data_IF_972852162421
#
_entry.id   IF_972852162421
#
_cell.length_a   1.000
_cell.length_b   1.000
_cell.length_c   1.000
_cell.angle_alpha   90.00
_cell.angle_beta   90.00
_cell.angle_gamma   90.00
#
_symmetry.space_group_name_H-M   'P 1'
#
loop_
_entity.id
_entity.type
_entity.pdbx_description
1 polymer ?
#
# COMPACT_ATOMS: atom_id res chain seq x y z
N UNK A 1 31.15 26.99 -18.96
CA UNK A 1 32.30 27.97 -18.50
C UNK A 1 33.54 27.91 -19.33
N UNK A 2 33.98 28.69 -20.69
CA UNK A 2 35.21 28.35 -21.60
C UNK A 2 36.15 28.69 -20.27
N UNK A 3 37.45 28.08 -20.97
CA UNK A 3 38.41 28.10 -20.38
C UNK A 3 39.15 29.56 -20.25
N UNK A 4 40.06 30.25 -18.82
CA UNK A 4 40.18 31.21 -19.19
C UNK A 4 39.07 32.22 -18.22
N UNK A 5 37.70 32.16 -18.40
CA UNK A 5 36.67 32.48 -18.01
C UNK A 5 36.75 32.74 -16.43
N UNK A 6 36.58 33.31 -15.51
CA UNK A 6 36.28 33.06 -13.89
C UNK A 6 34.95 34.04 -13.36
N UNK A 7 33.88 34.33 -14.13
CA UNK A 7 32.77 34.99 -13.58
C UNK A 7 31.72 35.08 -15.47
N UNK A 8 30.53 35.17 -14.65
CA UNK A 8 29.54 35.35 -15.59
C UNK A 8 28.77 36.72 -15.67
N UNK A 9 28.81 37.59 -16.37
CA UNK A 9 27.85 38.64 -16.61
C UNK A 9 26.22 37.99 -16.85
N UNK A 10 25.68 38.32 -16.27
CA UNK A 10 24.48 38.01 -16.62
C UNK A 10 23.21 39.10 -17.56
N UNK A 11 22.51 38.59 -18.17
CA UNK A 11 22.09 39.61 -19.71
C UNK A 11 21.85 40.45 -19.28
N UNK A 12 20.12 40.20 -17.80
CA UNK A 12 19.81 41.72 -16.99
C UNK A 12 20.77 42.64 -16.65
N UNK A 13 21.85 42.18 -16.44
CA UNK A 13 23.08 43.29 -15.80
C UNK A 13 23.91 44.29 -16.93
N UNK A 14 23.91 43.49 -18.12
CA UNK A 14 24.53 43.86 -19.34
C UNK A 14 23.81 44.73 -20.15
N UNK A 15 24.18 45.58 -20.32
CA UNK A 15 23.44 46.67 -21.93
C UNK A 15 24.84 46.65 -22.97
N UNK A 16 23.48 45.77 -23.97
CA UNK A 16 24.63 46.11 -25.36
C UNK A 16 24.56 47.20 -25.97
N UNK A 17 25.89 47.81 -26.42
CA UNK A 17 26.09 49.13 -27.34
C UNK A 17 27.19 48.46 -28.67
N UNK A 18 26.98 49.57 -29.59
CA UNK A 18 27.33 48.65 -30.74
C UNK A 18 28.49 47.65 -31.02
N UNK A 19 29.69 48.28 -30.12
CA UNK A 19 31.01 47.52 -30.20
C UNK A 19 31.42 47.04 -28.72
N UNK A 20 30.90 47.39 -27.63
CA UNK A 20 30.32 47.26 -26.46
C UNK A 20 29.18 46.76 -25.71
N UNK A 21 30.01 46.08 -24.28
CA UNK A 21 28.73 45.50 -23.44
C UNK A 21 29.33 46.94 -22.14
N UNK A 22 28.28 47.52 -21.66
CA UNK A 22 28.36 48.14 -20.87
C UNK A 22 27.87 47.47 -18.99
N UNK A 23 28.56 47.44 -18.68
CA UNK A 23 28.33 46.51 -17.24
C UNK A 23 27.23 47.26 -16.07
N UNK A 24 26.31 47.19 -15.61
CA UNK A 24 25.65 47.77 -15.04
C UNK A 24 25.70 47.56 -13.66
N UNK A 25 26.50 46.32 -13.06
CA UNK A 25 26.89 45.63 -11.55
C UNK A 25 28.14 45.15 -11.66
N UNK A 26 29.01 45.66 -10.87
CA UNK A 26 30.02 45.27 -10.54
C UNK A 26 29.86 43.62 -10.52
N UNK A 27 30.91 43.01 -11.31
CA UNK A 27 31.13 41.07 -11.78
C UNK A 27 32.13 40.95 -10.77
N UNK A 28 32.15 39.91 -9.54
CA UNK A 28 33.02 39.54 -8.99
C UNK A 28 33.60 37.92 -9.04
N UNK A 29 34.64 37.32 -8.85
CA UNK A 29 35.23 36.69 -9.36
C UNK A 29 34.43 35.15 -9.00
N UNK A 30 33.98 34.22 -9.69
CA UNK A 30 33.28 33.25 -9.46
C UNK A 30 31.78 33.51 -9.26
N UNK A 31 31.32 34.65 -9.63
CA UNK A 31 29.88 35.27 -9.93
C UNK A 31 29.68 34.14 -10.53
N UNK A 32 28.14 33.31 -10.26
CA UNK A 32 27.43 32.37 -11.48
C UNK A 32 27.78 31.55 -12.05
N UNK A 33 29.63 31.13 -11.31
CA UNK A 33 29.54 29.86 -11.89
C UNK A 33 29.63 28.40 -10.86
N UNK A 34 29.05 27.80 -11.17
CA UNK A 34 28.40 26.24 -10.24
C UNK A 34 30.54 25.61 -10.38
N UNK A 35 31.00 25.27 -9.70
CA UNK A 35 31.69 24.61 -9.37
C UNK A 35 31.91 23.33 -9.97
N UNK A 36 33.14 22.29 -10.11
CA UNK A 36 32.50 21.11 -10.67
C UNK A 36 32.21 20.06 -9.29
N UNK A 37 31.29 19.14 -9.26
CA UNK A 37 30.76 18.81 -7.99
C UNK A 37 29.93 19.78 -6.64
N UNK A 38 29.18 20.83 -7.34
CA UNK A 38 28.36 21.19 -6.23
C UNK A 38 27.14 20.73 -6.22
N UNK A 39 26.50 20.06 -6.98
CA UNK A 39 25.56 19.32 -7.12
C UNK A 39 26.20 17.84 -6.11
N UNK A 40 26.25 16.81 -6.81
CA UNK A 40 27.13 15.89 -6.38
C UNK A 40 28.55 15.39 -6.98
N UNK A 41 29.33 14.42 -6.22
CA UNK A 41 30.73 14.01 -6.35
C UNK A 41 30.25 12.74 -6.81
N UNK A 42 31.60 12.47 -7.31
CA UNK A 42 32.37 10.84 -7.86
C UNK A 42 32.13 10.00 -6.44
N UNK A 43 31.62 9.33 -6.08
CA UNK A 43 31.73 8.45 -5.13
C UNK A 43 30.80 8.46 -3.51
N UNK A 44 29.83 9.39 -4.27
CA UNK A 44 28.82 9.76 -2.97
C UNK A 44 27.94 8.90 -3.29
N UNK A 45 27.12 8.28 -2.14
CA UNK A 45 25.94 7.31 -2.57
C UNK A 45 24.75 8.21 -2.32
N UNK A 46 23.88 8.54 -3.56
CA UNK A 46 22.83 9.61 -3.71
C UNK A 46 21.41 9.06 -3.48
N UNK A 47 21.63 7.59 -3.91
CA UNK A 47 20.10 6.99 -3.97
C UNK A 47 20.83 5.54 -2.99
N UNK A 48 20.02 4.90 -2.20
CA UNK A 48 19.89 3.70 -1.17
C UNK A 48 19.49 2.91 -1.59
N UNK A 49 19.92 1.45 -1.72
CA UNK A 49 19.21 0.00 -1.55
C UNK A 49 17.69 0.56 -0.97
N UNK A 50 16.44 -0.11 -1.49
CA UNK A 50 15.06 -0.60 -0.59
C UNK A 50 14.57 1.24 -1.14
N UNK A 51 14.94 2.48 -1.66
CA UNK A 51 14.15 3.17 -1.86
C UNK A 51 13.04 3.36 -2.85
N UNK A 52 12.11 3.70 -2.93
CA UNK A 52 11.04 3.94 -4.27
C UNK A 52 11.49 4.95 -4.87
N UNK A 53 11.41 4.91 -6.27
CA UNK A 53 12.36 5.96 -7.21
C UNK A 53 10.98 6.67 -7.67
N UNK A 54 11.00 7.92 -7.44
CA UNK A 54 10.44 9.12 -7.56
C UNK A 54 10.55 9.55 -8.97
N UNK A 55 10.16 10.55 -9.42
CA UNK A 55 10.29 11.68 -10.47
C UNK A 55 11.50 12.19 -10.70
N UNK A 56 11.99 13.02 -9.57
CA UNK A 56 13.06 13.88 -9.00
C UNK A 56 14.40 12.41 -8.95
N UNK A 57 14.14 11.41 -8.52
CA UNK A 57 15.79 10.46 -8.54
C UNK A 57 15.64 9.99 -9.91
N UNK A 58 14.92 10.07 -11.08
CA UNK A 58 15.11 9.56 -12.06
C UNK A 58 15.47 10.77 -13.08
N UNK A 59 15.01 12.34 -12.68
CA UNK A 59 16.05 13.04 -13.39
C UNK A 59 17.51 13.31 -12.71
N UNK A 60 17.35 12.66 -11.10
CA UNK A 60 18.99 12.89 -10.99
C UNK A 60 19.83 11.86 -11.83
N UNK A 61 19.65 10.66 -11.57
CA UNK A 61 19.69 9.65 -12.58
C UNK A 61 20.41 9.72 -13.87
N UNK A 62 19.71 10.33 -14.62
CA UNK A 62 19.26 10.63 -16.54
C UNK A 62 20.68 11.96 -16.35
N UNK A 63 20.68 13.25 -15.68
CA UNK A 63 21.86 13.90 -15.16
C UNK A 63 23.15 13.38 -14.72
N UNK A 64 23.42 12.26 -14.35
CA UNK A 64 24.52 11.32 -14.45
C UNK A 64 25.09 10.61 -15.06
N UNK A 65 23.74 10.52 -16.00
CA UNK A 65 23.94 9.75 -17.44
C UNK A 65 23.94 8.72 -17.26
N UNK A 66 23.04 7.60 -16.07
CA UNK A 66 22.56 6.66 -16.14
C UNK A 66 21.35 6.09 -16.46
N UNK A 67 21.35 5.44 -18.02
CA UNK A 67 20.33 5.00 -18.49
C UNK A 67 19.68 4.08 -18.00
N UNK A 68 20.18 2.97 -17.69
CA UNK A 68 20.08 1.90 -17.23
C UNK A 68 20.36 1.71 -15.62
N UNK A 69 19.48 0.97 -14.89
CA UNK A 69 19.11 0.71 -13.33
C UNK A 69 19.12 -0.43 -13.26
N UNK A 70 19.46 -1.16 -12.30
CA UNK A 70 18.49 -2.70 -11.75
C UNK A 70 17.81 -2.62 -10.76
N UNK A 71 16.29 -2.55 -10.55
CA UNK A 71 15.53 -2.22 -9.61
C UNK A 71 14.82 -3.67 -9.40
N UNK A 72 14.26 -4.12 -8.17
CA UNK A 72 13.18 -4.85 -7.99
C UNK A 72 11.91 -5.39 -9.14
N UNK A 73 12.07 -6.49 -9.16
CA UNK A 73 10.69 -6.51 -9.91
C UNK A 73 9.27 -6.73 -9.19
N UNK A 74 8.72 -5.81 -9.76
CA UNK A 74 6.94 -5.97 -8.96
C UNK A 74 6.74 -7.40 -9.31
N UNK A 75 6.57 -7.72 -7.68
CA UNK A 75 5.46 -9.27 -7.52
C UNK A 75 4.32 -9.60 -8.25
N UNK A 76 4.02 -10.78 -9.25
CA UNK A 76 2.83 -10.71 -9.51
C UNK A 76 2.23 -11.28 -8.59
N UNK A 77 0.72 -11.28 -8.59
CA UNK A 77 -0.55 -11.48 -7.51
C UNK A 77 -1.68 -11.99 -8.21
N UNK A 78 -1.78 -13.07 -7.94
CA UNK A 78 -3.29 -13.63 -8.47
C UNK A 78 -4.25 -13.41 -7.06
N UNK A 79 -5.55 -12.91 -7.97
CA UNK A 79 -6.43 -12.79 -6.68
C UNK A 79 -7.51 -13.64 -7.01
N UNK A 80 -8.15 -14.70 -6.14
CA UNK A 80 -9.40 -15.53 -6.27
C UNK A 80 -10.84 -14.60 -5.36
N UNK A 81 -11.70 -15.06 -5.64
CA UNK A 81 -12.80 -14.54 -4.74
C UNK A 81 -13.54 -15.72 -4.49
N UNK A 82 -14.11 -16.27 -3.79
CA UNK A 82 -15.16 -17.43 -3.46
C UNK A 82 -16.52 -17.44 -3.23
N UNK A 83 -17.24 -17.75 -3.43
CA UNK A 83 -18.76 -17.49 -2.94
C UNK A 83 -19.74 -17.87 -4.00
N UNK A 84 -20.75 -18.72 -4.22
CA UNK A 84 -22.04 -19.38 -4.94
C UNK A 84 -22.82 -17.98 -5.25
N UNK A 85 -22.91 -16.82 -4.19
CA UNK A 85 -23.69 -15.42 -3.92
C UNK A 85 -22.98 -14.32 -4.84
N UNK A 86 -21.59 -14.72 -5.38
CA UNK A 86 -20.84 -13.32 -6.24
C UNK A 86 -21.13 -13.53 -7.64
N UNK A 87 -21.54 -12.04 -7.94
CA UNK A 87 -21.58 -12.31 -9.50
C UNK A 87 -20.33 -10.77 -9.95
N UNK A 88 -19.69 -10.91 -11.10
CA UNK A 88 -19.00 -9.88 -11.52
C UNK A 88 -19.60 -8.64 -12.04
N UNK A 89 -18.52 -7.73 -11.16
CA UNK A 89 -19.65 -6.24 -11.87
C UNK A 89 -19.92 -5.92 -13.14
N UNK A 90 -21.19 -5.49 -13.23
CA UNK A 90 -21.66 -5.12 -14.90
C UNK A 90 -23.04 -6.24 -15.31
N UNK A 91 -22.80 -7.43 -14.19
CA UNK A 91 -23.55 -8.28 -14.11
C UNK A 91 -25.32 -8.29 -13.04
N UNK A 92 -26.20 -8.26 -13.86
CA UNK A 92 -27.67 -7.97 -12.74
C UNK A 92 -27.55 -9.29 -11.90
N UNK A 93 -27.63 -8.73 -10.31
CA UNK A 93 -27.49 -9.75 -9.52
C UNK A 93 -29.15 -10.28 -9.27
N UNK A 94 -29.08 -11.71 -9.20
CA UNK A 94 -30.08 -12.78 -9.08
C UNK A 94 -30.64 -12.76 -7.22
N UNK A 95 -31.70 -13.36 -7.00
CA UNK A 95 -31.70 -13.20 -6.02
C UNK A 95 -30.96 -13.83 -4.89
N UNK A 96 -30.72 -13.50 -3.60
CA UNK A 96 -29.16 -14.30 -3.14
C UNK A 96 -27.93 -13.95 -3.76
N UNK A 97 -27.68 -13.12 -4.41
CA UNK A 97 -26.50 -12.92 -5.08
C UNK A 97 -26.12 -11.45 -5.09
N UNK A 98 -24.53 -11.20 -5.06
CA UNK A 98 -23.96 -9.96 -4.60
C UNK A 98 -22.63 -9.81 -5.81
N UNK A 99 -22.44 -8.42 -5.95
CA UNK A 99 -21.35 -7.85 -6.87
C UNK A 99 -19.94 -8.27 -5.80
N UNK A 100 -19.14 -8.73 -6.93
CA UNK A 100 -17.57 -9.35 -6.05
C UNK A 100 -17.42 -8.14 -6.72
N UNK A 101 -17.25 -6.91 -4.78
CA UNK A 101 -16.27 -5.85 -5.04
C UNK A 101 -15.06 -5.78 -4.69
N UNK A 102 -14.58 -6.57 -3.43
CA UNK A 102 -13.78 -6.99 -2.92
C UNK A 102 -12.29 -7.19 -3.38
N UNK A 103 -12.63 -7.88 -4.73
CA UNK A 103 -11.16 -8.24 -5.83
C UNK A 103 -11.09 -7.31 -6.69
N UNK A 104 -11.71 -6.27 -6.94
CA UNK A 104 -11.58 -4.62 -7.63
C UNK A 104 -10.85 -3.40 -6.74
N UNK A 105 -11.46 -3.12 -5.65
CA UNK A 105 -10.52 -2.98 -4.85
C UNK A 105 -9.58 -3.04 -3.87
N UNK A 106 -9.23 -4.57 -3.79
CA UNK A 106 -7.98 -5.24 -3.40
C UNK A 106 -6.47 -5.21 -4.52
N UNK A 107 -7.36 -4.94 -6.08
CA UNK A 107 -6.69 -5.24 -7.35
C UNK A 107 -5.80 -3.42 -7.17
N UNK A 108 -6.90 -3.14 -7.20
CA UNK A 108 -6.58 -0.95 -7.06
C UNK A 108 -5.01 -0.86 -6.31
N UNK A 109 -5.67 -1.27 -4.66
CA UNK A 109 -4.08 -1.57 -3.79
C UNK A 109 -3.29 -1.83 -3.80
N UNK A 110 -3.08 -3.53 -4.14
CA UNK A 110 -2.04 -4.18 -4.64
C UNK A 110 -1.50 -3.21 -5.75
N UNK A 111 -1.76 -2.99 -6.92
CA UNK A 111 -1.34 -1.99 -8.06
C UNK A 111 -0.55 -0.91 -7.74
N UNK A 112 -0.95 0.31 -6.63
CA UNK A 112 -1.12 0.99 -5.84
C UNK A 112 0.25 0.81 -5.17
N UNK A 113 0.76 -0.14 -4.70
CA UNK A 113 1.45 -0.61 -3.71
C UNK A 113 2.89 -1.03 -4.13
N UNK A 114 2.73 -1.21 -5.75
CA UNK A 114 3.78 -1.55 -6.72
C UNK A 114 3.58 -2.71 -6.69
N UNK A 115 2.88 -3.91 -6.79
CA UNK A 115 2.63 -4.92 -7.41
C UNK A 115 1.47 -5.05 -8.99
N UNK A 116 2.31 -6.05 -9.93
CA UNK A 116 1.08 -6.37 -11.34
C UNK A 116 0.09 -7.35 -10.16
N UNK A 117 -1.54 -7.16 -10.37
CA UNK A 117 -2.51 -8.11 -9.89
C UNK A 117 -3.37 -8.43 -11.00
N UNK A 118 -3.29 -9.66 -11.05
CA UNK A 118 -4.25 -9.88 -11.89
C UNK A 118 -5.73 -10.68 -11.15
N UNK A 119 -7.22 -10.49 -11.50
CA UNK A 119 -7.90 -10.67 -10.54
C UNK A 119 -8.72 -11.96 -11.71
N UNK A 120 -8.70 -13.51 -11.17
CA UNK A 120 -9.32 -14.66 -11.58
C UNK A 120 -10.08 -15.13 -11.98
N UNK A 121 -11.05 -15.97 -12.47
CA UNK A 121 -12.32 -16.63 -12.16
C UNK A 121 -12.85 -16.53 -11.01
N UNK A 122 -14.07 -16.06 -10.71
CA UNK A 122 -14.89 -16.61 -9.09
C UNK A 122 -15.05 -18.16 -9.06
N UNK A 123 -13.79 -18.39 -7.97
CA UNK A 123 -14.25 -19.91 -7.71
C UNK A 123 -15.56 -20.47 -7.02
N UNK A 124 -16.40 -21.65 -7.02
CA UNK A 124 -17.41 -22.05 -6.74
C UNK A 124 -17.40 -22.38 -5.14
N UNK A 125 -18.05 -22.52 -4.09
CA UNK A 125 -18.27 -23.07 -2.89
C UNK A 125 -17.76 -24.80 -2.50
N UNK A 126 -16.81 -25.14 -3.51
CA UNK A 126 -16.33 -25.95 -3.58
C UNK A 126 -14.62 -26.67 -4.06
N UNK A 127 -14.26 -27.60 -3.01
CA UNK A 127 -12.78 -27.63 -3.35
C UNK A 127 -12.47 -28.14 -4.83
N UNK A 128 -13.08 -28.50 -5.92
CA UNK A 128 -12.71 -28.24 -6.96
C UNK A 128 -12.71 -27.08 -7.75
N UNK A 129 -13.39 -26.82 -7.92
CA UNK A 129 -14.15 -25.36 -8.30
C UNK A 129 -12.44 -24.28 -7.71
N UNK A 130 -12.27 -24.15 -6.19
CA UNK A 130 -11.16 -23.60 -5.75
C UNK A 130 -9.39 -24.21 -6.12
N UNK A 131 -9.84 -25.15 -6.29
CA UNK A 131 -8.26 -26.21 -6.70
C UNK A 131 -8.51 -25.56 -8.06
N UNK A 132 -8.92 -25.84 -9.29
CA UNK A 132 -9.12 -25.31 -10.47
C UNK A 132 -8.70 -23.89 -10.35
N UNK A 133 -9.10 -23.20 -9.83
CA UNK A 133 -8.80 -21.42 -9.95
C UNK A 133 -7.40 -21.34 -9.21
N UNK A 134 -7.08 -21.84 -8.44
CA UNK A 134 -5.27 -22.03 -7.52
C UNK A 134 -4.45 -22.32 -8.99
N UNK A 135 -4.89 -23.44 -9.45
CA UNK A 135 -3.74 -24.04 -10.39
C UNK A 135 -3.60 -22.85 -11.48
N UNK A 136 -4.80 -22.35 -11.97
CA UNK A 136 -4.75 -20.67 -12.73
C UNK A 136 -4.16 -19.26 -11.99
N UNK A 137 -3.78 -19.78 -10.73
CA UNK A 137 -3.09 -18.76 -9.82
C UNK A 137 -1.30 -19.00 -10.53
N UNK A 138 -0.99 -19.94 -10.29
CA UNK A 138 0.54 -20.27 -11.20
C UNK A 138 0.65 -20.58 -12.00
N UNK A 139 1.85 -19.47 -12.17
CA UNK A 139 2.54 -18.61 -11.64
C UNK A 139 2.93 -17.49 -10.87
N UNK A 140 2.53 -17.60 -9.73
CA UNK A 140 2.43 -16.01 -8.90
C UNK A 140 3.54 -16.16 -7.76
N UNK A 141 3.65 -14.64 -7.37
CA UNK A 141 4.54 -14.78 -6.35
C UNK A 141 3.57 -14.37 -4.79
N UNK A 142 2.73 -13.94 -5.06
CA UNK A 142 1.36 -13.92 -4.15
C UNK A 142 0.13 -14.47 -4.66
N UNK A 143 -0.87 -15.63 -3.61
CA UNK A 143 -2.26 -15.80 -3.96
C UNK A 143 -2.81 -15.25 -3.07
N UNK A 144 -3.95 -15.05 -3.41
CA UNK A 144 -4.78 -13.83 -2.58
C UNK A 144 -6.20 -14.91 -2.73
N UNK A 145 -6.83 -15.60 -1.29
CA UNK A 145 -8.24 -15.77 -1.81
C UNK A 145 -9.14 -14.80 -0.88
N UNK A 146 -10.34 -14.36 -1.05
CA UNK A 146 -11.42 -13.68 -0.63
C UNK A 146 -12.69 -14.42 -0.82
N UNK A 147 -12.84 -14.91 0.72
CA UNK A 147 -14.23 -15.90 1.25
C UNK A 147 -13.36 -17.11 1.30
N UNK A 148 -14.62 -18.16 1.87
CA UNK A 148 -14.34 -19.53 1.82
C UNK A 148 -13.43 -19.86 2.95
N UNK A 149 -13.11 -18.47 3.80
CA UNK A 149 -12.24 -18.84 5.37
C UNK A 149 -13.40 -18.42 6.28
N UNK A 150 -13.88 -19.89 6.84
CA UNK A 150 -14.99 -19.71 7.74
C UNK A 150 -14.56 -19.79 8.92
N UNK A 151 -14.89 -19.26 9.72
CA UNK A 151 -14.88 -20.26 11.52
C UNK A 151 -15.83 -21.49 11.64
N UNK A 152 -16.66 -21.83 10.82
CA UNK A 152 -17.27 -23.30 10.93
C UNK A 152 -16.89 -24.36 9.87
N UNK A 153 -17.47 -25.71 9.50
CA UNK A 153 -17.33 -26.56 9.10
C UNK A 153 -16.80 -26.34 7.24
N UNK A 154 -17.23 -25.37 6.86
CA UNK A 154 -16.98 -25.05 4.92
C UNK A 154 -15.52 -24.06 5.05
N UNK A 155 -14.65 -24.20 5.67
CA UNK A 155 -13.33 -23.52 5.28
C UNK A 155 -12.47 -24.21 4.22
N UNK A 156 -13.29 -24.22 3.23
CA UNK A 156 -12.37 -25.11 1.70
C UNK A 156 -11.05 -24.59 1.61
N UNK A 157 -11.09 -23.61 1.93
CA UNK A 157 -9.43 -22.31 1.60
C UNK A 157 -8.68 -23.24 2.61
N UNK A 158 -8.90 -23.16 3.88
CA UNK A 158 -7.58 -24.00 4.52
C UNK A 158 -7.15 -25.48 4.32
N UNK A 159 -8.39 -26.09 4.09
CA UNK A 159 -8.74 -27.17 3.37
C UNK A 159 -7.30 -27.69 2.22
N UNK A 160 -8.05 -26.98 1.30
CA UNK A 160 -7.13 -26.97 -0.22
C UNK A 160 -5.86 -26.50 -0.27
N UNK A 161 -5.46 -25.04 1.07
CA UNK A 161 -3.84 -24.98 1.59
C UNK A 161 -3.39 -26.26 1.74
N UNK A 162 -3.93 -27.13 2.67
CA UNK A 162 -3.53 -28.21 3.42
C UNK A 162 -2.96 -28.88 2.11
N UNK A 163 -4.09 -28.93 1.47
CA UNK A 163 -3.32 -30.50 0.53
C UNK A 163 -2.82 -29.94 -0.50
N UNK A 164 -2.72 -28.73 -0.75
CA UNK A 164 -1.25 -28.35 -1.61
C UNK A 164 0.07 -27.92 -0.91
N UNK A 165 -0.12 -28.46 -0.25
CA UNK A 165 1.37 -28.28 1.07
C UNK A 165 1.54 -26.87 1.31
N UNK A 166 0.55 -26.11 1.18
CA UNK A 166 1.19 -24.38 2.31
C UNK A 166 1.36 -24.90 3.83
N UNK A 167 2.35 -24.90 4.02
CA UNK A 167 2.88 -24.75 5.64
C UNK A 167 2.22 -23.19 6.12
N UNK A 168 1.64 -23.63 6.74
CA UNK A 168 0.70 -22.53 7.48
C UNK A 168 1.39 -21.59 8.68
N UNK A 169 1.83 -19.91 8.32
CA UNK A 169 2.40 -18.84 9.40
C UNK A 169 1.75 -18.85 9.70
N UNK A 170 0.65 -18.66 10.11
CA UNK A 170 -0.93 -18.11 11.49
C UNK A 170 -2.00 -18.69 10.30
N UNK A 171 -2.63 -18.83 11.42
CA UNK A 171 -4.48 -18.76 11.20
C UNK A 171 -5.32 -18.58 12.10
N UNK A 172 -6.18 -17.19 11.85
CA UNK A 172 -6.85 -16.50 12.55
C UNK A 172 -5.76 -15.71 13.51
N UNK A 173 -6.57 -14.47 13.72
CA UNK A 173 -5.72 -13.44 14.58
C UNK A 173 -6.75 -12.67 15.21
N UNK A 174 -6.37 -12.60 16.79
CA UNK A 174 -6.96 -12.07 17.39
C UNK A 174 -7.41 -10.05 17.34
N UNK A 175 -8.37 -10.26 16.06
CA UNK A 175 -8.24 -8.85 15.48
C UNK A 175 -9.61 -8.29 15.15
N UNK A 176 -10.16 -7.64 15.04
CA UNK A 176 -11.72 -6.71 14.80
C UNK A 176 -11.32 -5.48 13.72
N UNK A 177 -11.53 -5.17 12.47
CA UNK A 177 -12.41 -6.83 11.51
C UNK A 177 -11.35 -7.61 11.13
N UNK A 178 -11.45 -8.71 10.40
CA UNK A 178 -10.62 -9.36 9.97
C UNK A 178 -10.27 -10.49 10.79
N UNK A 179 -10.71 -10.93 12.15
CA UNK A 179 -10.32 -12.45 12.44
C UNK A 179 -9.83 -14.03 11.86
N UNK A 180 -11.14 -13.96 10.84
CA UNK A 180 -10.36 -15.26 9.43
C UNK A 180 -9.79 -15.09 8.75
N UNK A 181 -8.38 -14.62 8.78
CA UNK A 181 -7.43 -14.09 8.52
C UNK A 181 -6.40 -15.23 8.54
N UNK A 182 -5.77 -15.87 7.07
CA UNK A 182 -5.02 -17.41 7.14
C UNK A 182 -3.65 -16.72 6.00
N UNK A 183 -2.53 -17.06 6.65
CA UNK A 183 -1.43 -17.00 5.21
C UNK A 183 -0.76 -18.15 6.16
N UNK A 184 0.14 -18.51 4.64
CA UNK A 184 1.53 -19.49 4.47
C UNK A 184 2.03 -19.35 3.19
N UNK A 185 2.97 -20.26 3.32
CA UNK A 185 3.81 -20.45 2.24
C UNK A 185 3.85 -22.21 1.65
N UNK A 186 4.02 -22.36 0.32
CA UNK A 186 4.33 -23.08 -0.49
C UNK A 186 5.87 -23.00 -1.46
N UNK A 187 6.66 -23.32 -1.27
CA UNK A 187 7.59 -23.07 -2.18
C UNK A 187 8.04 -22.04 -2.13
N UNK A 188 7.99 -21.16 -3.49
CA UNK A 188 7.98 -19.65 -3.46
C UNK A 188 6.96 -18.90 -3.54
N UNK A 189 5.75 -19.21 -3.63
CA UNK A 189 4.85 -18.84 -3.40
C UNK A 189 4.07 -18.49 -2.24
N UNK A 190 3.99 -17.53 -1.81
CA UNK A 190 2.80 -16.97 0.05
C UNK A 190 1.40 -17.27 -1.01
N UNK A 191 0.98 -17.35 0.51
CA UNK A 191 -0.71 -17.99 -0.13
C UNK A 191 -1.38 -17.23 1.39
N UNK A 192 -2.56 -16.03 1.02
CA UNK A 192 -3.18 -15.74 1.97
C UNK A 192 -5.13 -15.28 1.75
N UNK A 193 -5.46 -15.64 2.81
CA UNK A 193 -6.62 -16.03 2.59
C UNK A 193 -7.16 -15.20 3.52
N UNK A 194 -7.74 -14.19 2.91
CA UNK A 194 -8.77 -12.68 2.92
C UNK A 194 -10.46 -13.23 4.12
N UNK A 195 -11.06 -12.64 4.34
CA UNK A 195 -12.37 -12.23 5.06
C UNK A 195 -13.25 -12.29 3.96
N UNK A 196 -14.29 -12.55 4.06
CA UNK A 196 -15.52 -12.49 2.55
C UNK A 196 -15.94 -11.02 2.44
N UNK A 197 -16.21 -10.62 4.06
CA UNK A 197 -16.65 -9.16 4.42
C UNK A 197 -15.82 -7.78 3.91
N UNK A 198 -16.13 -7.26 2.82
CA UNK A 198 -15.31 -5.99 2.27
C UNK A 198 -14.70 -5.48 2.65
N UNK A 199 -15.20 -4.36 4.16
CA UNK A 199 -14.18 -4.17 4.80
C UNK A 199 -13.42 -5.05 5.89
N UNK A 200 -13.30 -6.29 6.11
CA UNK A 200 -12.57 -6.87 6.97
C UNK A 200 -11.58 -6.97 5.61
N UNK A 201 -11.91 -7.59 4.33
CA UNK A 201 -10.84 -8.09 3.51
C UNK A 201 -9.77 -6.75 3.25
N UNK A 202 -10.27 -5.48 3.04
CA UNK A 202 -9.54 -4.32 2.77
C UNK A 202 -8.32 -4.01 3.75
N UNK A 203 -9.29 -3.61 4.66
CA UNK A 203 -8.82 -3.71 6.06
C UNK A 203 -7.65 -4.73 6.79
N UNK A 204 -7.81 -6.06 6.20
CA UNK A 204 -6.71 -6.91 6.66
C UNK A 204 -5.44 -6.69 5.27
N UNK A 205 -5.90 -6.19 3.89
CA UNK A 205 -4.90 -6.32 3.07
C UNK A 205 -3.97 -4.53 3.55
N UNK A 206 -4.29 -3.68 4.00
CA UNK A 206 -3.48 -2.63 4.72
C UNK A 206 -2.76 -2.92 5.84
N UNK A 207 -3.33 -4.04 6.60
CA UNK A 207 -2.21 -4.06 7.94
C UNK A 207 -1.32 -5.55 7.29
N UNK A 208 -1.25 -6.61 6.37
CA UNK A 208 -0.63 -7.13 6.12
C UNK A 208 -0.17 -7.60 4.88
N UNK A 209 -1.01 -6.99 3.65
CA UNK A 209 -0.61 -7.25 2.69
C UNK A 209 0.37 -5.91 2.11
N UNK A 210 -0.32 -4.95 2.41
CA UNK A 210 0.81 -3.40 2.27
C UNK A 210 2.20 -3.50 2.83
N UNK A 211 2.66 -3.92 4.06
CA UNK A 211 4.03 -4.48 4.30
C UNK A 211 4.47 -5.75 3.93
N UNK A 212 4.10 -6.58 3.38
CA UNK A 212 4.17 -7.81 2.56
C UNK A 212 5.00 -7.67 1.43
N UNK A 213 3.90 -6.62 0.58
CA UNK A 213 4.24 -6.20 -0.85
C UNK A 213 5.67 -5.22 -0.97
N UNK A 214 5.85 -4.48 0.70
CA UNK A 214 7.15 -3.08 0.40
C UNK A 214 8.31 -4.29 0.65
N UNK A 215 7.97 -5.38 1.93
CA UNK A 215 9.12 -6.49 1.84
C UNK A 215 9.73 -7.36 0.69
N UNK A 216 8.39 -8.11 -0.41
CA UNK A 216 8.92 -8.49 -0.83
C UNK A 216 10.05 -7.30 -2.46
N UNK A 217 9.23 -5.98 -2.14
CA UNK A 217 10.07 -5.08 -3.10
C UNK A 217 11.26 -4.60 -2.31
N UNK A 218 11.68 -5.08 -1.29
CA UNK A 218 13.12 -4.56 -0.49
C UNK A 218 12.84 -2.96 0.22
N UNK A 219 11.73 -2.50 0.07
CA UNK A 219 11.11 -1.35 0.66
C UNK A 219 10.74 -1.54 2.35
N UNK A 220 10.87 -0.85 2.96
CA UNK A 220 10.00 0.05 3.98
C UNK A 220 9.10 0.87 4.25
N UNK A 221 9.24 1.50 2.97
CA UNK A 221 8.35 3.04 2.56
C UNK A 221 7.10 2.23 2.90
N UNK A 222 6.71 0.97 2.13
CA UNK A 222 4.88 0.88 2.67
C UNK A 222 4.87 0.06 4.45
N UNK A 223 5.60 0.25 5.11
CA UNK A 223 5.32 -0.11 6.30
C UNK A 223 4.36 0.75 7.29
N UNK A 224 3.55 -0.07 7.33
CA UNK A 224 2.50 0.89 8.38
C UNK A 224 3.24 1.47 9.70
N UNK A 225 2.97 2.93 9.55
CA UNK A 225 3.28 3.79 10.61
C UNK A 225 2.35 4.28 11.83
N UNK A 226 2.44 4.06 12.85
CA UNK A 226 1.71 3.98 13.86
C UNK A 226 2.15 5.84 14.29
N UNK A 227 1.16 6.71 14.61
CA UNK A 227 1.27 8.05 14.80
C UNK A 227 0.16 8.33 16.06
N UNK A 228 0.19 9.17 16.67
CA UNK A 228 -0.71 9.94 17.16
C UNK A 228 -1.54 10.71 17.09
N UNK A 229 -3.25 10.86 17.32
CA UNK A 229 -3.73 12.08 17.01
C UNK A 229 -4.80 12.06 17.91
N UNK A 230 -5.36 13.23 18.07
CA UNK A 230 -6.64 13.49 19.29
C UNK A 230 -7.95 13.46 19.06
N UNK A 231 -8.29 12.70 19.73
CA UNK A 231 -9.84 12.11 19.68
C UNK A 231 -10.21 13.58 19.43
N UNK A 232 -11.80 13.64 18.60
CA UNK A 232 -12.80 14.49 18.08
C UNK A 232 -14.09 13.80 18.67
N UNK A 233 -14.07 12.13 19.70
CA UNK A 233 -15.82 11.98 20.38
C UNK A 233 -14.90 10.82 21.16
N UNK A 234 -15.59 10.78 22.00
CA UNK A 234 -15.88 9.49 22.98
C UNK A 234 -15.47 8.44 22.25
N UNK A 235 -14.64 7.41 22.84
CA UNK A 235 -14.69 5.87 22.60
C UNK A 235 -15.56 5.15 23.90
N UNK A 236 -16.18 4.13 24.00
CA UNK A 236 -16.45 3.56 24.73
C UNK A 236 -15.15 2.74 24.90
N UNK A 237 -14.91 1.66 26.71
CA UNK A 237 -14.16 0.83 26.88
C UNK A 237 -14.24 -0.87 25.22
N UNK A 238 -12.87 -0.90 25.16
CA UNK A 238 -12.41 -1.71 23.62
C UNK A 238 -13.34 -2.87 24.42
N UNK A 239 -13.73 -4.23 23.42
CA UNK A 239 -13.73 -5.37 23.90
C UNK A 239 -12.47 -6.43 23.58
N UNK A 240 -12.47 -7.59 23.92
CA UNK A 240 -11.07 -8.35 23.97
C UNK A 240 -10.02 -8.43 22.96
N UNK A 241 -10.86 -7.67 21.78
CA UNK A 241 -9.67 -8.48 20.92
C UNK A 241 -8.93 -7.08 19.93
N UNK A 242 -8.08 -6.90 19.88
CA UNK A 242 -7.75 -5.75 19.23
C UNK A 242 -8.60 -4.91 17.87
N UNK A 243 -8.83 -3.79 17.89
CA UNK A 243 -9.68 -3.36 17.18
C UNK A 243 -9.40 -2.32 16.35
N UNK A 244 -9.40 -1.94 14.87
CA UNK A 244 -9.18 -1.12 13.97
C UNK A 244 -10.50 -0.58 13.93
N UNK A 245 -10.49 0.53 14.14
CA UNK A 245 -11.41 1.91 14.15
C UNK A 245 -11.60 2.71 12.79
N UNK A 246 -12.44 2.59 11.64
CA UNK A 246 -12.48 3.58 10.38
C UNK A 246 -12.71 4.90 11.36
N UNK A 247 -11.68 5.78 10.69
CA UNK A 247 -11.81 7.23 11.65
C UNK A 247 -11.51 8.07 10.00
N UNK A 248 -11.96 9.58 10.13
CA UNK A 248 -11.60 10.33 9.50
C UNK A 248 -10.27 11.36 10.38
N UNK A 249 -9.35 11.66 9.74
CA UNK A 249 -7.96 12.22 9.76
C UNK A 249 -8.27 13.68 9.27
N UNK A 250 -8.28 14.63 10.11
CA UNK A 250 -8.01 16.18 9.54
C UNK A 250 -6.98 16.82 10.45
N UNK A 251 -6.33 17.87 10.54
CA UNK A 251 -5.21 18.73 10.60
C UNK A 251 -5.22 17.90 12.75
N UNK A 252 -4.56 16.77 12.61
CA UNK A 252 -4.02 16.06 13.58
C UNK A 252 -5.52 15.51 14.18
N UNK A 253 -6.22 15.83 13.88
CA UNK A 253 -7.86 15.77 14.59
C UNK A 253 -8.47 13.96 14.11
N UNK A 254 -9.11 13.29 14.72
CA UNK A 254 -9.56 11.94 14.49
C UNK A 254 -11.14 11.29 15.20
N UNK A 255 -11.75 12.15 13.99
CA UNK A 255 -13.26 11.22 13.88
C UNK A 255 -13.74 9.86 13.74
N UNK A 256 -13.91 9.38 14.67
CA UNK A 256 -14.11 7.77 14.46
C UNK A 256 -15.39 7.69 14.29
N UNK A 257 -15.44 6.59 12.99
CA UNK A 257 -17.39 6.31 13.00
C UNK A 257 -17.67 5.57 13.82
N UNK A 258 -19.02 6.17 13.82
CA UNK A 258 -19.79 5.33 14.94
C UNK A 258 -20.44 4.21 14.61
N UNK A 259 -20.45 3.91 13.11
CA UNK A 259 -20.48 3.04 12.12
C UNK A 259 -19.30 1.73 12.03
N UNK A 260 -19.56 0.88 12.59
CA UNK A 260 -18.05 0.23 12.35
C UNK A 260 -18.73 -1.59 11.75
N UNK A 261 -19.58 -1.38 10.85
CA UNK A 261 -20.11 -2.71 10.69
C UNK A 261 -19.15 -2.88 9.20
N UNK A 262 -18.34 -4.62 9.50
CA UNK A 262 -17.68 -5.13 8.42
C UNK A 262 -18.02 -5.00 6.82
N UNK A 263 -19.08 -4.62 6.38
CA UNK A 263 -19.99 -4.86 5.31
C UNK A 263 -20.06 -3.01 4.49
N UNK A 264 -19.56 -2.07 5.83
CA UNK A 264 -19.86 -1.03 5.26
C UNK A 264 -18.68 -0.26 4.46
N UNK A 265 -18.85 -0.74 3.32
CA UNK A 265 -17.68 0.32 2.32
C UNK A 265 -17.96 1.64 2.02
N UNK A 266 -19.44 2.21 2.17
CA UNK A 266 -19.12 3.28 2.52
C UNK A 266 -18.57 4.71 3.35
N UNK A 267 -18.39 3.73 4.36
CA UNK A 267 -17.79 4.10 5.91
C UNK A 267 -16.10 3.74 5.10
N UNK A 268 -15.66 2.54 4.76
CA UNK A 268 -14.35 2.83 4.65
C UNK A 268 -14.00 3.85 3.59
N UNK A 269 -14.62 4.07 2.75
CA UNK A 269 -14.31 4.97 1.18
C UNK A 269 -14.23 6.34 1.92
N UNK A 270 -14.77 6.92 3.24
CA UNK A 270 -14.76 8.20 4.03
C UNK A 270 -13.40 7.80 4.78
N UNK A 271 -13.52 7.05 5.47
CA UNK A 271 -11.80 6.47 6.05
C UNK A 271 -10.41 6.77 5.22
N UNK A 272 -9.73 7.80 5.82
CA UNK A 272 -8.41 8.06 5.80
C UNK A 272 -7.51 7.63 6.94
N UNK A 273 -8.04 7.12 7.76
CA UNK A 273 -7.00 6.49 8.95
C UNK A 273 -7.73 4.89 9.83
N UNK A 274 -7.23 4.45 10.23
CA UNK A 274 -7.25 3.60 11.41
C UNK A 274 -6.77 3.45 13.04
N UNK A 275 -8.09 4.02 13.79
CA UNK A 275 -7.26 4.30 14.95
C UNK A 275 -7.28 2.82 15.77
N UNK A 276 -6.28 2.62 16.28
CA UNK A 276 -6.15 1.15 17.17
C UNK A 276 -6.62 1.34 18.56
N UNK A 277 -7.09 0.36 19.02
CA UNK A 277 -7.77 0.10 20.49
C UNK A 277 -7.10 -1.27 20.47
N UNK A 278 -6.11 -1.35 21.64
CA UNK A 278 -5.98 -2.34 22.34
C UNK A 278 -7.11 -3.54 22.96
N UNK A 279 -6.89 -4.65 22.66
CA UNK A 279 -7.43 -5.62 24.01
C UNK A 279 -7.35 -4.93 25.47
N UNK A 280 -9.18 -4.58 25.20
CA UNK A 280 -9.71 -4.55 26.81
C UNK A 280 -9.11 -2.93 27.56
N UNK A 281 -8.88 -1.90 26.19
CA UNK A 281 -8.16 -0.88 26.52
C UNK A 281 -9.51 -0.23 27.03
N UNK A 282 -9.02 0.70 27.94
CA UNK A 282 -10.37 1.53 28.85
C UNK A 282 -10.70 2.82 27.61
N UNK A 283 -11.94 3.14 28.15
CA UNK A 283 -13.04 4.51 27.10
C UNK A 283 -11.63 5.11 27.04
N UNK A 284 -11.72 6.08 25.98
CA UNK A 284 -11.64 7.31 25.98
C UNK A 284 -12.17 8.59 25.89
N UNK A 285 -11.91 9.44 25.84
CA UNK A 285 -11.95 11.24 25.71
C UNK A 285 -12.27 11.49 25.33
N UNK A 286 -13.08 12.58 24.36
CA UNK A 286 -12.61 13.92 23.35
C UNK A 286 -11.68 14.40 24.28
N UNK A 287 -10.49 14.49 22.98
CA UNK A 287 -9.26 15.43 23.33
C UNK A 287 -8.10 14.61 23.76
N UNK A 288 -8.33 13.24 24.12
CA UNK A 288 -7.14 12.15 24.44
C UNK A 288 -5.84 11.90 23.31
N UNK A 289 -5.30 12.20 23.35
CA UNK A 289 -4.40 11.15 22.36
C UNK A 289 -4.49 9.74 22.06
N UNK A 290 -4.64 8.95 20.52
CA UNK A 290 -5.33 8.05 20.62
C UNK A 290 -4.07 7.34 19.27
N UNK A 291 -3.85 6.31 19.21
CA UNK A 291 -2.76 5.81 17.78
C UNK A 291 -3.45 5.53 16.72
N UNK A 292 -3.12 5.41 15.78
CA UNK A 292 -3.83 5.70 14.75
C UNK A 292 -2.43 5.18 13.33
N UNK A 293 -3.12 4.25 12.27
CA UNK A 293 -2.10 4.15 11.23
C UNK A 293 -3.21 5.45 9.93
N UNK A 294 -2.35 5.63 8.98
CA UNK A 294 -3.24 6.09 7.80
C UNK A 294 -3.61 5.25 6.89
N UNK A 295 -4.65 5.49 6.11
CA UNK A 295 -4.73 4.60 5.00
C UNK A 295 -4.58 5.65 3.64
N UNK A 296 -4.28 4.84 2.66
CA UNK A 296 -3.64 5.45 1.31
C UNK A 296 -4.81 6.08 0.90
#
# INVERSE_FOLDING_TARGET
VPSGANSILIQEDAEELDNFIKIRQKVEKNDFIRKKGCDYKAGKILLKKGKILRSFDIALLASMNLPLLKVTRRPRVSIISTGDELVVPGNLPKNNQIVASNTYGLKALLNKWGATSHILPIARDNKTSLEKALDLAVPADLVITIGGASVGDHDYVSEVFNKIKVKHSFYKVAMRPGKPILAGKNNNTIFVGLPGNPVSALVCAHLFLKPLIGKMLGTNELNNIEKKGLLQNDLPKNAVRKHFMRAFLKNGQLAVSKKQDSSLLSVLQKANALVIRQPNEPSAKKGDLITYIELD
#
